data_IF_872208363871
#
_entry.id   IF_872208363871
#
_cell.length_a   1.000
_cell.length_b   1.000
_cell.length_c   1.000
_cell.angle_alpha   90.00
_cell.angle_beta   90.00
_cell.angle_gamma   90.00
#
_symmetry.space_group_name_H-M   'P 1'
#
loop_
_entity.id
_entity.type
_entity.pdbx_description
1 polymer ?
#
# COMPACT_ATOMS: atom_id res chain seq x y z
N UNK A 1 -4.42 69.83 41.08
CA UNK A 1 -4.89 69.01 40.29
C UNK A 1 -4.14 68.00 38.87
N UNK A 2 -3.44 67.13 39.11
CA UNK A 2 -3.21 65.90 39.02
C UNK A 2 -3.82 65.14 38.03
N UNK A 3 -3.66 65.19 37.00
CA UNK A 3 -4.75 64.20 35.64
C UNK A 3 -3.62 62.92 35.70
N UNK A 4 -4.19 61.75 36.18
CA UNK A 4 -3.51 60.10 35.86
C UNK A 4 -3.96 59.64 34.59
N UNK A 5 -2.99 59.61 33.68
CA UNK A 5 -3.00 59.12 32.27
C UNK A 5 -3.20 57.46 32.41
N UNK A 6 -4.51 56.91 32.31
CA UNK A 6 -4.16 55.65 32.45
C UNK A 6 -4.06 55.42 31.22
N UNK A 7 -2.82 54.26 30.71
CA UNK A 7 -2.58 54.13 29.36
C UNK A 7 -3.21 52.46 29.30
N UNK A 8 -4.17 52.32 28.51
CA UNK A 8 -4.84 51.36 27.95
C UNK A 8 -3.33 50.00 27.06
N UNK A 9 -2.71 49.12 27.61
CA UNK A 9 -2.39 48.23 26.46
C UNK A 9 -3.44 46.99 26.13
N UNK A 10 -3.62 47.46 24.81
CA UNK A 10 -4.12 46.44 24.13
C UNK A 10 -3.14 45.31 23.98
N UNK A 11 -3.97 43.87 24.74
CA UNK A 11 -3.41 42.42 24.41
C UNK A 11 -3.67 42.03 23.22
N UNK A 12 -3.05 41.72 22.13
CA UNK A 12 -3.33 41.18 20.81
C UNK A 12 -2.80 39.43 20.93
N UNK A 13 -4.14 39.02 21.16
CA UNK A 13 -4.08 38.02 21.21
C UNK A 13 -3.63 37.03 19.85
N UNK A 14 -2.26 36.74 19.62
CA UNK A 14 -2.01 36.01 18.75
C UNK A 14 -2.86 34.62 18.38
N UNK A 15 -3.94 34.36 17.81
CA UNK A 15 -4.59 32.96 17.71
C UNK A 15 -3.85 32.43 16.49
N UNK A 16 -2.61 31.06 17.14
CA UNK A 16 -2.14 30.39 16.09
C UNK A 16 -3.48 29.80 15.18
N UNK A 17 -3.58 30.01 13.73
CA UNK A 17 -3.96 29.77 12.51
C UNK A 17 -3.13 28.15 12.38
N UNK A 18 -3.88 27.06 12.94
CA UNK A 18 -3.95 26.27 12.39
C UNK A 18 -4.21 25.68 11.04
N UNK A 19 -2.91 25.74 9.85
CA UNK A 19 -3.35 25.43 8.26
C UNK A 19 -3.84 23.85 8.34
N UNK A 20 -5.08 23.79 8.18
CA UNK A 20 -5.57 22.96 7.44
C UNK A 20 -5.27 22.31 6.71
N UNK A 21 -4.17 21.32 6.42
CA UNK A 21 -4.14 21.00 5.25
C UNK A 21 -5.07 19.88 4.55
N UNK A 22 -5.81 20.83 3.54
CA UNK A 22 -6.72 20.29 2.59
C UNK A 22 -6.45 19.93 1.31
N UNK A 23 -7.03 18.56 0.74
CA UNK A 23 -6.39 17.96 -0.10
C UNK A 23 -7.19 18.76 -1.89
N UNK A 24 -6.16 19.11 -2.45
CA UNK A 24 -7.00 19.68 -3.83
C UNK A 24 -7.68 18.89 -4.99
N UNK A 25 -8.93 18.99 -5.17
CA UNK A 25 -9.76 18.39 -5.82
C UNK A 25 -9.97 16.73 -5.49
N UNK A 26 -10.31 16.04 -6.11
CA UNK A 26 -10.84 14.50 -5.85
C UNK A 26 -9.52 13.33 -5.90
N UNK A 27 -9.21 12.82 -4.83
CA UNK A 27 -8.67 11.48 -5.05
C UNK A 27 -8.86 10.43 -5.63
N UNK A 28 -8.38 9.39 -5.87
CA UNK A 28 -8.89 7.77 -6.05
C UNK A 28 -9.40 7.94 -7.59
N UNK A 29 -9.39 6.53 -7.60
CA UNK A 29 -9.20 6.32 -9.62
C UNK A 29 -10.75 7.48 -10.57
N UNK A 30 -10.63 7.26 -11.57
CA UNK A 30 -11.08 7.95 -12.58
C UNK A 30 -12.06 7.57 -12.76
N UNK A 31 -12.21 5.95 -12.84
CA UNK A 31 -12.87 5.29 -13.61
C UNK A 31 -13.03 4.10 -12.89
N UNK A 32 -14.44 3.16 -12.23
CA UNK A 32 -14.37 2.30 -11.08
C UNK A 32 -13.49 0.91 -11.67
N UNK A 33 -13.44 0.37 -10.49
CA UNK A 33 -12.93 -1.34 -11.01
C UNK A 33 -13.70 -2.34 -11.65
N UNK A 34 -15.52 -1.89 -11.10
CA UNK A 34 -16.19 -2.80 -11.78
C UNK A 34 -16.71 -2.19 -13.39
N UNK A 35 -16.29 -0.60 -13.86
CA UNK A 35 -15.90 -0.52 -15.35
C UNK A 35 -14.64 -1.04 -16.08
N UNK A 36 -13.73 -1.17 -15.24
CA UNK A 36 -12.37 -1.75 -15.52
C UNK A 36 -13.00 -3.50 -15.74
N UNK A 37 -13.36 -4.15 -15.08
CA UNK A 37 -13.68 -5.42 -15.01
C UNK A 37 -14.67 -5.85 -15.97
N UNK A 38 -15.45 -5.27 -16.60
CA UNK A 38 -16.63 -4.54 -17.37
C UNK A 38 -16.01 -5.29 -18.33
N UNK A 39 -15.01 -4.44 -19.00
CA UNK A 39 -13.44 -4.13 -20.28
C UNK A 39 -13.17 -5.02 -20.35
N UNK A 40 -12.35 -5.52 -19.52
CA UNK A 40 -11.62 -6.91 -19.71
C UNK A 40 -11.28 -7.33 -18.13
N UNK A 41 -11.60 -8.75 -17.64
CA UNK A 41 -10.74 -9.54 -16.81
C UNK A 41 -9.62 -10.35 -17.25
N UNK A 42 -8.43 -10.62 -16.45
CA UNK A 42 -7.44 -11.52 -16.65
C UNK A 42 -7.47 -12.13 -15.19
N UNK A 43 -7.99 -13.15 -15.02
CA UNK A 43 -7.67 -13.86 -13.82
C UNK A 43 -6.48 -14.83 -14.06
N UNK A 44 -5.54 -14.67 -13.20
CA UNK A 44 -4.01 -15.35 -13.12
C UNK A 44 -4.12 -17.05 -13.54
N UNK A 45 -4.98 -17.29 -13.02
CA UNK A 45 -5.41 -18.80 -13.27
C UNK A 45 -5.61 -19.51 -14.79
N UNK A 46 -5.95 -18.55 -15.46
CA UNK A 46 -5.83 -18.75 -16.97
C UNK A 46 -4.64 -18.39 -17.39
N UNK A 47 -3.61 -17.99 -16.75
CA UNK A 47 -2.28 -18.07 -17.16
C UNK A 47 -1.45 -18.58 -16.83
N UNK A 48 -1.56 -19.58 -15.81
CA UNK A 48 -0.93 -20.45 -15.14
C UNK A 48 -0.58 -20.56 -13.90
N UNK A 49 -1.08 -19.64 -13.04
CA UNK A 49 -1.00 -19.90 -11.69
C UNK A 49 -1.31 -20.96 -11.20
N UNK A 50 -1.18 -21.49 -10.10
CA UNK A 50 -1.85 -22.02 -8.80
C UNK A 50 -1.89 -21.64 -7.38
N UNK A 51 -3.06 -21.94 -6.98
CA UNK A 51 -3.21 -21.44 -5.76
C UNK A 51 -3.00 -22.61 -5.10
N UNK A 52 -2.02 -23.50 -4.92
CA UNK A 52 -1.04 -24.24 -3.99
C UNK A 52 -0.05 -23.80 -3.41
N UNK A 53 0.36 -22.66 -3.25
CA UNK A 53 1.40 -21.60 -2.28
C UNK A 53 3.27 -22.57 -2.55
N UNK A 54 3.26 -23.18 -3.77
CA UNK A 54 4.90 -23.49 -4.19
C UNK A 54 4.83 -22.92 -5.65
N UNK A 55 3.74 -22.55 -6.79
CA UNK A 55 4.03 -22.31 -7.99
C UNK A 55 4.04 -20.94 -8.40
N UNK A 56 4.93 -20.98 -8.77
CA UNK A 56 5.31 -18.87 -8.46
C UNK A 56 4.62 -18.40 -9.57
N UNK A 57 3.69 -17.34 -8.16
CA UNK A 57 2.78 -16.21 -9.51
C UNK A 57 2.91 -15.08 -9.70
N UNK A 58 4.64 -14.79 -9.86
CA UNK A 58 5.51 -13.70 -10.57
C UNK A 58 5.29 -13.82 -11.93
N UNK A 59 5.47 -14.79 -12.85
CA UNK A 59 5.09 -14.56 -14.29
C UNK A 59 4.01 -14.75 -14.73
N UNK A 60 2.98 -15.69 -14.29
CA UNK A 60 1.26 -15.72 -14.64
C UNK A 60 0.53 -13.90 -14.19
N UNK A 61 1.11 -13.60 -13.05
CA UNK A 61 0.54 -11.98 -12.69
C UNK A 61 1.13 -11.33 -13.79
N UNK A 62 2.29 -11.32 -13.89
CA UNK A 62 2.86 -10.21 -15.24
C UNK A 62 1.97 -10.40 -16.19
N UNK A 63 1.89 -11.63 -17.20
CA UNK A 63 0.91 -11.84 -17.93
C UNK A 63 -0.43 -12.03 -18.10
N UNK A 64 -0.89 -11.79 -17.26
CA UNK A 64 -2.08 -11.34 -17.10
C UNK A 64 -2.11 -9.50 -17.10
N UNK A 65 -1.24 -9.24 -16.04
CA UNK A 65 -1.00 -7.30 -16.45
C UNK A 65 -1.09 -7.27 -17.69
N UNK A 66 0.16 -7.60 -18.34
CA UNK A 66 0.29 -7.19 -19.90
C UNK A 66 -0.82 -7.13 -20.96
N UNK A 67 -1.86 -7.98 -20.64
CA UNK A 67 -3.06 -8.21 -21.36
C UNK A 67 -4.22 -7.03 -20.93
N UNK A 68 -4.28 -6.86 -19.40
CA UNK A 68 -5.51 -5.56 -19.18
C UNK A 68 -4.81 -4.89 -18.49
N UNK A 69 -3.86 -4.17 -18.62
CA UNK A 69 -2.94 -2.95 -18.04
C UNK A 69 -3.48 -1.83 -18.47
N UNK A 70 -4.27 -2.07 -19.80
CA UNK A 70 -4.88 -0.99 -20.33
C UNK A 70 -6.73 -1.06 -20.77
N UNK A 71 -7.49 -0.73 -19.12
CA UNK A 71 -8.65 -0.39 -19.26
C UNK A 71 -9.32 -1.65 -18.40
N UNK A 72 -8.60 -2.60 -17.95
CA UNK A 72 -8.74 -3.87 -17.95
C UNK A 72 -9.12 -4.44 -15.95
N UNK A 73 -9.10 -5.39 -15.51
CA UNK A 73 -8.88 -5.84 -13.90
C UNK A 73 -8.01 -7.32 -14.20
N UNK A 74 -7.06 -7.18 -13.65
CA UNK A 74 -5.87 -8.06 -12.87
C UNK A 74 -6.74 -8.47 -12.00
N UNK A 75 -7.09 -10.30 -12.15
CA UNK A 75 -7.82 -11.23 -10.69
C UNK A 75 -6.91 -11.90 -10.56
N UNK A 76 -6.50 -12.07 -8.60
CA UNK A 76 -6.22 -13.15 -8.09
C UNK A 76 -7.07 -13.79 -7.12
N UNK A 77 -7.79 -15.15 -7.93
CA UNK A 77 -8.80 -15.43 -6.65
C UNK A 77 -8.11 -15.76 -5.81
N UNK A 78 -9.34 -16.23 -4.50
CA UNK A 78 -9.54 -16.87 -3.12
C UNK A 78 -8.33 -18.01 -3.54
N UNK A 79 -7.29 -18.07 -2.80
CA UNK A 79 -6.19 -18.96 -2.46
C UNK A 79 -4.95 -18.62 -1.89
N UNK A 80 -3.79 -19.70 -1.54
CA UNK A 80 -2.48 -19.54 -1.52
C UNK A 80 -1.39 -19.47 -2.54
N UNK A 81 -1.09 -18.30 -2.72
CA UNK A 81 -0.43 -18.33 -3.69
C UNK A 81 1.38 -17.93 -3.20
N UNK A 82 2.27 -18.79 -4.25
CA UNK A 82 3.78 -18.41 -3.48
C UNK A 82 4.18 -17.53 -4.73
N UNK A 83 5.05 -16.13 -4.34
CA UNK A 83 5.80 -15.39 -5.15
C UNK A 83 7.27 -15.41 -4.79
N UNK A 84 7.89 -15.69 -5.51
CA UNK A 84 9.66 -15.76 -5.99
C UNK A 84 10.06 -14.68 -6.91
N UNK A 85 9.18 -14.48 -7.69
CA UNK A 85 9.49 -14.04 -9.03
C UNK A 85 8.85 -12.29 -8.68
N UNK A 86 9.69 -11.18 -8.63
CA UNK A 86 8.93 -9.98 -8.40
C UNK A 86 8.36 -9.75 -9.26
N UNK A 87 6.61 -8.90 -9.04
CA UNK A 87 6.00 -8.74 -10.32
C UNK A 87 6.71 -6.68 -10.36
N UNK A 88 6.74 -6.58 -11.30
CA UNK A 88 7.33 -4.95 -11.45
C UNK A 88 5.98 -5.05 -13.15
N UNK A 89 5.38 -4.17 -12.29
CA UNK A 89 4.01 -3.90 -13.37
C UNK A 89 3.93 -2.08 -13.61
N UNK A 90 4.39 -1.90 -15.14
CA UNK A 90 4.62 -0.39 -15.47
C UNK A 90 3.36 -0.39 -16.62
N UNK A 91 3.15 1.15 -16.66
CA UNK A 91 2.65 1.35 -17.56
C UNK A 91 1.29 1.36 -17.89
N UNK A 92 0.69 1.24 -16.62
CA UNK A 92 -0.82 0.67 -17.02
C UNK A 92 -1.32 1.75 -17.25
N UNK A 93 -2.70 1.70 -17.49
CA UNK A 93 -3.88 3.08 -17.42
C UNK A 93 -5.29 2.49 -17.20
N UNK A 94 -5.28 2.91 -16.48
CA UNK A 94 -7.56 2.83 -15.85
C UNK A 94 -7.19 1.40 -15.95
N UNK A 95 -6.52 1.04 -14.98
CA UNK A 95 -6.15 -0.73 -14.90
C UNK A 95 -6.62 -1.37 -13.15
N UNK A 96 -7.01 -2.13 -12.85
CA UNK A 96 -7.25 -2.69 -10.95
C UNK A 96 -6.25 -4.10 -11.13
N UNK A 97 -6.21 -4.22 -9.79
CA UNK A 97 -5.70 -5.33 -9.63
C UNK A 97 -6.45 -5.85 -8.51
N UNK A 98 -7.43 -6.99 -8.42
CA UNK A 98 -8.02 -7.46 -7.56
C UNK A 98 -7.12 -8.83 -7.20
N UNK A 99 -6.98 -8.51 -5.54
CA UNK A 99 -6.27 -9.87 -4.60
C UNK A 99 -7.39 -10.09 -4.19
N UNK A 100 -8.05 -11.55 -4.03
CA UNK A 100 -9.03 -12.16 -2.66
C UNK A 100 -7.92 -13.05 -2.23
N UNK A 101 -7.14 -13.69 -2.79
CA UNK A 101 -5.85 -14.71 -2.09
C UNK A 101 -5.20 -14.01 -1.47
N UNK A 102 -4.55 -14.98 -0.66
CA UNK A 102 -2.99 -14.25 0.73
C UNK A 102 -1.68 -14.84 -0.48
N UNK A 103 -1.17 -13.50 -1.21
CA UNK A 103 0.38 -14.02 -2.11
C UNK A 103 1.32 -14.19 -0.39
N UNK A 104 1.75 -15.47 -0.44
CA UNK A 104 3.00 -15.51 0.25
C UNK A 104 4.55 -15.39 -0.64
N UNK A 105 5.11 -14.49 0.29
CA UNK A 105 6.71 -14.25 0.07
C UNK A 105 7.59 -16.11 -0.15
N UNK A 106 8.16 -16.17 -1.36
CA UNK A 106 8.88 -17.38 -1.19
C UNK A 106 10.15 -17.14 -2.07
N UNK A 107 10.50 -16.05 -2.70
CA UNK A 107 11.81 -15.43 -2.97
C UNK A 107 12.26 -14.91 -1.81
N UNK A 108 14.14 -15.07 -2.04
CA UNK A 108 14.52 -13.67 -1.19
C UNK A 108 15.67 -12.97 -1.54
N UNK A 109 15.54 -12.28 -2.83
CA UNK A 109 16.42 -11.14 -3.20
C UNK A 109 15.44 -9.78 -2.92
N UNK A 110 16.22 -8.67 -3.03
CA UNK A 110 15.81 -7.84 -2.08
C UNK A 110 14.82 -6.79 -3.41
N UNK A 111 14.15 -5.87 -3.16
CA UNK A 111 13.32 -5.27 -3.92
C UNK A 111 11.86 -4.73 -3.40
N UNK A 112 11.09 -5.50 -4.42
CA UNK A 112 9.28 -5.41 -4.07
C UNK A 112 8.77 -6.46 -4.35
N UNK A 113 7.86 -7.19 -3.88
CA UNK A 113 7.15 -8.14 -3.85
C UNK A 113 6.12 -7.94 -5.16
N UNK A 114 5.51 -7.00 -4.87
CA UNK A 114 4.60 -5.71 -5.89
C UNK A 114 5.39 -4.63 -6.33
N UNK A 115 5.66 -4.02 -7.30
CA UNK A 115 6.07 -2.94 -7.91
C UNK A 115 5.31 -2.77 -9.00
N UNK A 116 4.06 -1.22 -8.88
CA UNK A 116 3.55 -0.68 -9.67
C UNK A 116 3.82 0.51 -10.06
N UNK A 117 4.43 1.03 -11.34
CA UNK A 117 4.94 1.85 -12.00
C UNK A 117 4.38 2.57 -13.05
N UNK A 118 4.73 4.03 -13.02
CA UNK A 118 4.49 5.35 -14.31
C UNK A 118 2.59 4.32 -14.43
N UNK A 119 2.16 4.38 -13.39
CA UNK A 119 0.24 3.86 -13.77
C UNK A 119 -0.54 5.23 -13.52
N UNK A 120 -1.79 4.70 -14.39
CA UNK A 120 -2.57 5.86 -14.01
C UNK A 120 -4.21 5.60 -13.78
N UNK A 121 -4.68 5.88 -13.53
CA UNK A 121 -6.48 5.36 -13.05
C UNK A 121 -6.54 4.26 -12.90
N UNK A 122 -5.61 3.72 -11.51
CA UNK A 122 -5.30 2.72 -10.73
C UNK A 122 -6.27 2.46 -9.87
N UNK A 123 -6.21 1.04 -9.26
CA UNK A 123 -7.17 0.22 -7.99
C UNK A 123 -6.66 -0.75 -7.80
N UNK A 124 -6.27 -0.97 -6.62
CA UNK A 124 -5.60 -2.25 -6.04
C UNK A 124 -6.75 -2.35 -4.54
N UNK A 125 -7.25 -3.60 -4.67
CA UNK A 125 -8.47 -4.31 -3.56
C UNK A 125 -8.49 -5.56 -3.58
N UNK A 126 -9.17 -6.28 -2.67
CA UNK A 126 -9.71 -7.12 -2.15
C UNK A 126 -11.36 -7.32 -2.13
N UNK A 127 -12.25 -7.79 -2.77
CA UNK A 127 -13.47 -8.01 -2.92
C UNK A 127 -14.05 -8.23 -1.50
N UNK A 128 -13.36 -9.19 -0.72
CA UNK A 128 -13.88 -9.50 0.31
C UNK A 128 -13.19 -8.96 1.67
N UNK A 129 -11.94 -7.77 1.34
CA UNK A 129 -11.13 -7.06 2.68
C UNK A 129 -10.37 -8.77 3.28
N UNK A 130 -10.19 -9.65 2.84
CA UNK A 130 -9.75 -10.82 2.87
C UNK A 130 -7.88 -10.68 2.39
N UNK A 131 -8.20 -10.67 1.53
CA UNK A 131 -7.31 -10.73 0.39
C UNK A 131 -5.58 -10.06 1.25
N UNK A 132 -4.37 -10.95 1.44
CA UNK A 132 -3.54 -10.45 1.58
C UNK A 132 -1.96 -10.26 1.09
N UNK A 133 -0.78 -9.75 1.31
CA UNK A 133 0.44 -10.24 1.05
C UNK A 133 0.83 -10.51 2.53
N UNK A 134 1.98 -11.59 2.68
CA UNK A 134 2.56 -12.34 3.95
C UNK A 134 3.94 -12.41 3.22
N UNK A 135 4.81 -11.47 4.39
CA UNK A 135 6.38 -10.96 3.91
C UNK A 135 6.78 -12.58 4.64
N UNK A 136 6.79 -13.06 5.67
CA UNK A 136 7.37 -13.88 6.45
C UNK A 136 8.64 -13.50 6.88
N UNK A 137 8.62 -12.28 7.35
CA UNK A 137 9.80 -11.09 7.66
C UNK A 137 10.25 -11.65 8.85
N UNK A 138 10.08 -12.00 9.52
CA UNK A 138 10.03 -13.13 11.16
C UNK A 138 11.54 -13.46 10.38
N UNK A 139 11.57 -14.41 9.23
CA UNK A 139 12.48 -15.16 9.15
C UNK A 139 13.88 -14.71 8.44
N UNK A 140 14.04 -13.23 8.38
CA UNK A 140 15.05 -12.39 8.51
C UNK A 140 15.35 -11.65 9.56
N UNK A 141 14.59 -10.89 10.40
CA UNK A 141 14.52 -10.31 11.61
C UNK A 141 15.06 -11.32 12.86
N UNK A 142 14.77 -12.54 12.92
CA UNK A 142 15.49 -13.71 13.79
C UNK A 142 17.16 -13.41 13.61
N UNK A 143 17.81 -13.56 12.75
CA UNK A 143 19.07 -12.95 12.78
C UNK A 143 19.53 -11.88 12.56
N UNK A 144 18.90 -10.52 13.19
CA UNK A 144 19.11 -9.32 13.24
C UNK A 144 19.39 -8.64 11.66
N UNK A 145 18.52 -9.42 10.84
CA UNK A 145 18.75 -8.57 9.42
C UNK A 145 17.65 -8.26 8.71
N UNK A 146 17.66 -6.89 8.41
CA UNK A 146 16.76 -6.00 8.49
C UNK A 146 16.85 -5.38 6.90
N UNK A 147 17.62 -6.69 5.55
CA UNK A 147 17.24 -6.24 4.40
C UNK A 147 16.28 -7.67 4.36
N UNK A 148 15.78 -7.52 2.90
CA UNK A 148 14.90 -8.28 2.44
C UNK A 148 13.56 -7.46 1.32
N UNK A 149 12.63 -8.14 0.81
CA UNK A 149 11.78 -7.37 -0.19
C UNK A 149 11.06 -6.31 0.84
N UNK A 150 10.41 -5.37 0.22
CA UNK A 150 9.00 -4.63 0.75
C UNK A 150 8.07 -5.32 0.02
N UNK A 151 6.97 -5.00 0.83
CA UNK A 151 6.08 -5.91 0.03
C UNK A 151 5.14 -5.16 -1.33
N UNK A 152 4.44 -3.80 -0.76
CA UNK A 152 4.08 -2.89 -1.97
C UNK A 152 4.75 -1.91 -2.09
N UNK A 153 5.24 -1.35 -2.91
CA UNK A 153 5.20 -0.51 -3.82
C UNK A 153 5.03 0.40 -5.40
N UNK A 154 4.35 1.76 -5.05
CA UNK A 154 3.72 2.48 -5.96
C UNK A 154 4.98 3.44 -5.89
N UNK A 155 4.78 3.86 -7.22
CA UNK A 155 6.48 5.00 -8.10
C UNK A 155 5.61 5.67 -9.10
N UNK A 156 5.30 6.75 -8.83
CA UNK A 156 4.47 7.40 -10.12
C UNK A 156 3.24 6.84 -10.42
N UNK A 157 2.38 7.51 -9.49
CA UNK A 157 1.14 6.67 -9.89
C UNK A 157 0.19 7.69 -9.30
N UNK A 158 -0.80 7.95 -10.68
CA UNK A 158 -2.14 9.11 -10.65
C UNK A 158 -2.81 8.37 -10.11
N UNK A 159 -4.28 9.42 -9.65
CA UNK A 159 -5.51 9.06 -9.82
C UNK A 159 -6.08 7.95 -9.04
N UNK A 160 -5.02 7.16 -8.25
CA UNK A 160 -5.44 5.89 -7.34
C UNK A 160 -5.80 5.59 -6.21
N UNK A 161 -6.68 4.18 -5.83
CA UNK A 161 -6.27 3.76 -4.95
C UNK A 161 -6.22 2.33 -4.54
N UNK A 162 -5.76 2.54 -3.10
CA UNK A 162 -5.16 1.22 -2.39
C UNK A 162 -6.39 0.83 -1.17
N UNK A 163 -6.91 -0.14 -0.98
CA UNK A 163 -8.14 -0.36 -0.01
C UNK A 163 -8.35 -1.89 -0.12
N UNK A 164 -9.07 -2.14 1.33
CA UNK A 164 -9.71 -3.50 1.85
C UNK A 164 -8.86 -4.92 1.39
N UNK A 165 -7.34 -4.25 1.69
CA UNK A 165 -6.08 -5.55 1.84
C UNK A 165 -5.21 -5.35 2.77
N UNK A 166 -4.95 -6.63 3.18
CA UNK A 166 -3.97 -6.96 4.30
C UNK A 166 -2.49 -6.95 3.92
N UNK A 167 -1.39 -6.09 4.57
CA UNK A 167 -0.14 -6.52 4.28
C UNK A 167 0.28 -7.19 5.81
N UNK A 168 0.89 -8.16 5.75
CA UNK A 168 1.59 -8.77 7.25
C UNK A 168 3.26 -8.94 7.05
N UNK A 169 3.54 -8.88 7.86
CA UNK A 169 5.21 -9.34 8.82
C UNK A 169 6.10 -8.93 7.46
N UNK A 170 6.29 -7.76 6.80
CA UNK A 170 7.46 -7.57 5.89
C UNK A 170 9.13 -7.77 6.16
N UNK A 171 9.16 -8.44 5.00
CA UNK A 171 11.11 -7.96 5.62
C UNK A 171 11.70 -6.66 5.59
N UNK A 172 11.15 -5.83 5.03
CA UNK A 172 11.84 -4.03 5.30
C UNK A 172 10.43 -3.54 5.59
N UNK A 173 9.89 -2.95 4.53
CA UNK A 173 8.81 -2.07 4.45
C UNK A 173 7.29 -3.01 3.75
N UNK A 174 5.95 -2.64 4.73
CA UNK A 174 4.95 -3.06 3.92
C UNK A 174 4.78 -2.15 3.14
N UNK A 175 4.02 -0.92 3.09
CA UNK A 175 3.86 0.05 1.76
C UNK A 175 4.79 1.17 1.79
N UNK A 176 4.84 1.31 0.96
CA UNK A 176 5.67 2.78 0.40
C UNK A 176 4.80 3.19 -1.04
N UNK A 177 4.78 4.52 -0.47
CA UNK A 177 4.42 5.28 -1.99
C UNK A 177 5.51 6.60 -2.88
N UNK A 178 5.67 6.75 -3.54
CA UNK A 178 7.35 7.79 -4.35
C UNK A 178 6.12 8.18 -5.49
N UNK A 179 5.97 9.47 -4.92
CA UNK A 179 6.61 10.65 -6.53
C UNK A 179 4.97 9.91 -6.86
N UNK A 180 3.91 9.81 -6.03
CA UNK A 180 2.57 9.75 -6.05
C UNK A 180 1.67 10.84 -6.19
N UNK A 181 0.67 10.83 -7.21
CA UNK A 181 -0.70 12.09 -6.87
C UNK A 181 -2.16 11.41 -6.53
N UNK A 182 -2.74 12.05 -6.27
CA UNK A 182 -4.22 11.92 -6.26
C UNK A 182 -4.36 10.83 -5.45
N UNK A 183 -4.17 10.25 -4.61
CA UNK A 183 -4.22 8.97 -3.95
C UNK A 183 -5.14 8.65 -3.24
N UNK A 184 -5.88 7.81 -2.74
CA UNK A 184 -6.45 7.35 -1.45
C UNK A 184 -6.18 5.78 -0.82
N UNK A 185 -6.09 5.75 0.26
CA UNK A 185 -5.40 4.55 0.90
C UNK A 185 -6.36 4.34 2.13
N UNK A 186 -7.47 3.59 2.29
CA UNK A 186 -8.46 3.33 3.18
C UNK A 186 -8.84 1.96 3.60
N UNK A 187 -8.88 1.71 4.57
CA UNK A 187 -9.87 0.01 5.44
C UNK A 187 -8.87 -0.78 4.87
N UNK A 188 -7.46 -0.45 5.29
CA UNK A 188 -6.46 -1.99 5.24
C UNK A 188 -5.94 -2.13 6.89
N UNK A 189 -5.45 -2.79 6.72
CA UNK A 189 -4.67 -3.75 8.19
C UNK A 189 -3.23 -3.80 8.06
N UNK A 190 -2.30 -3.75 8.55
CA UNK A 190 -1.04 -3.66 8.62
C UNK A 190 -0.56 -4.50 9.88
N UNK A 191 0.39 -5.77 9.50
CA UNK A 191 0.20 -6.39 10.50
C UNK A 191 1.86 -6.89 10.81
N UNK A 192 2.49 -5.87 11.26
CA UNK A 192 4.04 -6.05 11.65
C UNK A 192 4.55 -7.13 12.10
N UNK A 193 5.51 -7.65 12.09
CA UNK A 193 6.13 -8.41 12.88
C UNK A 193 7.06 -8.28 14.07
N UNK A 194 7.58 -9.85 14.80
CA UNK A 194 8.16 -9.20 16.05
C UNK A 194 9.11 -8.52 16.24
N UNK A 195 9.91 -7.63 15.51
CA UNK A 195 11.01 -6.83 15.67
C UNK A 195 10.05 -5.41 15.34
N UNK A 196 10.57 -4.40 16.10
CA UNK A 196 10.55 -2.93 15.74
C UNK A 196 11.12 -2.46 14.49
N UNK A 197 11.14 -1.14 14.27
CA UNK A 197 11.63 -0.16 12.97
C UNK A 197 11.31 -0.46 11.81
N UNK A 198 10.34 -1.34 11.38
CA UNK A 198 9.45 -1.48 10.33
C UNK A 198 8.27 -0.53 9.75
N UNK A 199 8.41 0.43 9.23
CA UNK A 199 7.40 1.48 8.65
C UNK A 199 6.40 0.96 8.10
N UNK A 200 4.85 1.17 8.37
CA UNK A 200 3.54 0.56 7.90
C UNK A 200 3.37 0.85 6.73
N UNK A 201 3.44 2.19 6.41
CA UNK A 201 3.52 3.40 5.38
C UNK A 201 4.46 3.91 5.16
N UNK A 202 4.82 4.47 4.07
CA UNK A 202 5.96 5.49 3.63
C UNK A 202 5.83 5.98 2.61
N UNK A 203 5.21 7.63 2.81
CA UNK A 203 4.57 8.31 1.66
C UNK A 203 5.57 9.67 1.25
N UNK A 204 5.93 9.72 0.11
CA UNK A 204 7.04 11.02 -0.50
C UNK A 204 6.05 11.51 -1.76
N UNK A 205 4.80 11.41 -1.49
CA UNK A 205 3.93 11.58 -2.48
C UNK A 205 2.94 13.05 -2.46
N UNK A 206 1.89 13.56 -3.59
CA UNK A 206 1.26 14.66 -2.70
C UNK A 206 -0.10 14.29 -3.07
N UNK A 207 -1.47 15.08 -2.73
CA UNK A 207 -2.18 14.95 -2.43
C UNK A 207 -2.89 13.81 -2.20
N UNK A 208 -2.08 12.79 -1.30
CA UNK A 208 -2.26 11.19 -0.53
C UNK A 208 -3.42 11.40 0.33
N UNK A 209 -4.25 10.45 0.45
CA UNK A 209 -5.17 10.78 1.69
C UNK A 209 -5.30 9.26 2.63
N UNK A 210 -4.95 9.63 3.20
CA UNK A 210 -4.71 7.87 4.20
C UNK A 210 -5.53 7.68 5.25
N UNK A 211 -6.54 6.94 5.51
CA UNK A 211 -7.23 7.10 6.90
C UNK A 211 -8.20 5.45 6.55
N UNK A 212 -8.62 5.01 8.09
CA UNK A 212 -9.11 3.59 8.27
C UNK A 212 -8.21 2.85 7.98
N UNK A 213 -6.84 3.28 8.44
CA UNK A 213 -5.69 2.02 8.39
C UNK A 213 -5.56 1.47 9.82
N UNK A 214 -5.75 -0.05 10.28
CA UNK A 214 -5.08 -0.33 11.41
C UNK A 214 -3.70 -0.94 11.11
N UNK A 215 -3.16 -0.48 12.16
CA UNK A 215 -1.93 -0.69 12.16
C UNK A 215 -1.76 -1.72 13.97
N UNK A 216 -0.97 -2.90 13.53
CA UNK A 216 -0.80 -3.90 14.59
C UNK A 216 0.92 -3.51 14.56
N UNK A 217 1.59 -3.03 15.06
CA UNK A 217 3.35 -3.06 15.25
C UNK A 217 3.25 -3.52 16.42
N UNK A 218 4.18 -4.71 16.72
CA UNK A 218 4.78 -5.07 17.94
C UNK A 218 5.19 -4.07 18.96
N UNK A 219 4.29 -3.58 20.31
CA UNK A 219 4.58 -2.66 20.83
C UNK A 219 6.08 -3.46 21.64
N UNK A 220 7.32 -2.75 21.57
CA UNK A 220 8.34 -3.14 22.21
C UNK A 220 8.25 -3.00 23.92
N UNK A 221 7.51 -3.69 24.63
CA UNK A 221 8.02 -4.01 25.84
C UNK A 221 9.11 -3.94 26.18
N UNK A 222 10.51 -3.07 26.94
CA UNK A 222 11.07 -2.64 27.38
C UNK A 222 11.18 -4.29 28.41
N UNK A 223 12.64 -5.15 27.83
CA UNK A 223 13.16 -6.29 28.81
C UNK A 223 13.27 -5.21 30.47
N UNK A 224 13.12 -5.65 30.99
CA UNK A 224 13.26 -5.09 32.45
C UNK A 224 13.73 -6.10 32.89
N UNK A 225 15.13 -6.31 32.98
CA UNK A 225 16.35 -7.33 33.68
C UNK A 225 16.30 -6.99 34.87
N UNK A 226 15.33 -8.24 35.49
CA UNK A 226 16.13 -8.43 36.96
C UNK A 226 17.58 -8.39 37.41
#
# INVERSE_FOLDING_TARGET
MRINTLSLFSLVSLVPTLALASLSGSVGPLTSASTKAATKTCNVLDYGAKADKTTDLGPPLASAFADCKSGGLVYVPSGDYALSTWAKLSGGKAWALQIDGTIYRTGTDGGNMIFIEHSSDFELFSSTSSGAMQGLGYEYHKDNKWSGPRLLRLYDVTDFSVHDFILVDAPAFHFSLDTCTNGEVYNMAIRGGNHGGLDGVDVWSTNVWIHDVSSKLPIFEPRVTQ
#
